data_IF_236437294808
#
_entry.id   IF_236437294808
#
_cell.length_a   1.000
_cell.length_b   1.000
_cell.length_c   1.000
_cell.angle_alpha   90.00
_cell.angle_beta   90.00
_cell.angle_gamma   90.00
#
_symmetry.space_group_name_H-M   'P 1'
#
loop_
_entity.id
_entity.type
_entity.pdbx_description
1 polymer ?
#
# COMPACT_ATOMS: atom_id res chain seq x y z
N UNK A 1 -53.39 -12.79 7.52
CA UNK A 1 -52.21 -13.20 6.99
C UNK A 1 -51.10 -13.43 7.17
N UNK A 2 -50.38 -14.39 7.08
CA UNK A 2 -49.54 -14.58 7.89
C UNK A 2 -47.92 -13.96 6.56
N UNK A 3 -46.79 -14.02 7.39
CA UNK A 3 -45.51 -14.91 6.84
C UNK A 3 -44.94 -13.98 5.95
N UNK A 4 -43.83 -13.59 5.46
CA UNK A 4 -42.52 -13.81 5.98
C UNK A 4 -41.32 -13.12 6.53
N UNK A 5 -40.39 -13.45 7.10
CA UNK A 5 -39.61 -12.45 7.74
C UNK A 5 -38.42 -13.60 6.53
N UNK A 6 -37.30 -12.93 5.74
CA UNK A 6 -36.50 -13.15 4.60
C UNK A 6 -35.00 -13.01 5.35
N UNK A 7 -34.24 -13.90 6.66
CA UNK A 7 -32.97 -14.06 6.50
C UNK A 7 -32.31 -14.63 5.37
N UNK A 8 -31.64 -13.56 5.02
CA UNK A 8 -30.36 -13.81 3.93
C UNK A 8 -29.28 -14.23 4.50
N UNK A 9 -29.28 -15.89 4.82
CA UNK A 9 -27.78 -16.28 5.65
C UNK A 9 -26.95 -16.23 4.63
N UNK A 10 -26.38 -14.86 4.53
CA UNK A 10 -24.85 -14.91 4.32
C UNK A 10 -23.89 -16.48 4.60
N UNK A 11 -23.16 -17.30 3.52
CA UNK A 11 -22.60 -18.15 4.07
C UNK A 11 -21.09 -18.02 4.43
N UNK A 12 -20.38 -18.02 5.07
CA UNK A 12 -19.14 -18.67 5.12
C UNK A 12 -18.00 -17.51 4.83
N UNK A 13 -17.74 -17.02 6.03
CA UNK A 13 -16.73 -16.51 6.04
C UNK A 13 -15.34 -17.90 6.20
N UNK A 14 -14.69 -17.34 5.22
CA UNK A 14 -13.77 -18.66 4.82
C UNK A 14 -12.69 -17.99 5.66
N UNK A 15 -12.19 -18.51 6.81
CA UNK A 15 -11.20 -18.55 7.24
C UNK A 15 -9.67 -19.03 6.22
N UNK A 16 -9.00 -18.15 6.21
CA UNK A 16 -7.80 -18.33 5.15
C UNK A 16 -6.60 -19.25 5.97
N UNK A 17 -6.96 -20.73 5.70
CA UNK A 17 -5.69 -21.62 6.28
C UNK A 17 -4.57 -21.65 5.44
N UNK A 18 -3.58 -21.51 6.18
CA UNK A 18 -2.13 -21.19 5.43
C UNK A 18 -1.97 -22.60 4.70
N UNK A 19 -1.38 -22.16 3.54
CA UNK A 19 -1.18 -23.68 2.31
C UNK A 19 0.12 -24.43 2.90
N UNK A 20 0.87 -24.13 3.89
CA UNK A 20 2.29 -25.02 4.08
C UNK A 20 1.44 -26.06 5.17
N UNK A 21 0.38 -26.25 5.76
CA UNK A 21 -0.02 -27.20 6.63
C UNK A 21 -0.75 -28.40 6.11
N UNK A 22 -0.81 -28.75 4.64
CA UNK A 22 -1.36 -29.58 3.65
C UNK A 22 -1.00 -30.66 4.09
N UNK A 23 0.44 -30.91 4.37
CA UNK A 23 0.99 -32.34 4.70
C UNK A 23 1.13 -33.11 6.11
N UNK A 24 0.55 -32.48 7.15
CA UNK A 24 0.55 -33.19 8.32
C UNK A 24 -0.86 -33.71 8.45
N UNK A 25 -0.90 -35.15 8.19
CA UNK A 25 -2.04 -36.29 8.76
C UNK A 25 -2.51 -35.49 9.84
N UNK A 26 -4.07 -35.43 10.33
CA UNK A 26 -4.63 -35.43 11.57
C UNK A 26 -5.34 -36.82 11.69
N UNK A 27 -5.07 -37.14 12.75
CA UNK A 27 -5.38 -38.49 13.68
C UNK A 27 -6.87 -37.54 14.11
N UNK A 28 -7.84 -38.37 14.09
CA UNK A 28 -9.25 -37.90 14.34
C UNK A 28 -9.41 -37.62 15.98
N UNK A 29 -9.09 -36.98 17.36
CA UNK A 29 -8.68 -36.81 18.02
C UNK A 29 -10.45 -36.56 18.60
N UNK A 30 -11.09 -37.13 18.96
CA UNK A 30 -12.85 -37.15 19.63
C UNK A 30 -12.92 -36.13 20.39
N UNK A 31 -13.13 -34.98 20.50
CA UNK A 31 -13.49 -33.98 21.30
C UNK A 31 -13.66 -32.36 21.01
N UNK A 32 -14.84 -31.63 20.91
CA UNK A 32 -14.44 -30.69 20.53
C UNK A 32 -14.79 -29.83 22.39
N UNK A 33 -13.82 -29.66 22.79
CA UNK A 33 -13.28 -28.85 24.28
C UNK A 33 -12.80 -27.60 23.26
N UNK A 34 -13.84 -26.89 24.21
CA UNK A 34 -13.57 -25.23 23.91
C UNK A 34 -11.67 -24.91 23.47
N UNK A 35 -12.01 -24.42 22.13
CA UNK A 35 -10.18 -23.85 21.95
C UNK A 35 -9.91 -23.30 22.39
N UNK A 36 -8.25 -24.35 23.05
CA UNK A 36 -7.61 -23.80 24.03
C UNK A 36 -7.43 -22.07 23.17
N UNK A 37 -6.99 -20.78 24.53
CA UNK A 37 -6.65 -19.70 24.05
C UNK A 37 -5.35 -19.39 23.46
N UNK A 38 -5.45 -19.25 21.89
CA UNK A 38 -4.49 -19.41 20.93
C UNK A 38 -3.67 -18.48 21.06
N UNK A 39 -2.29 -18.85 21.38
CA UNK A 39 -0.92 -17.99 21.70
C UNK A 39 -1.18 -16.85 20.41
N UNK A 40 -1.09 -16.04 20.78
CA UNK A 40 -1.15 -14.38 19.52
C UNK A 40 0.43 -14.14 19.46
N UNK A 41 0.78 -15.37 18.77
CA UNK A 41 2.32 -14.97 18.10
C UNK A 41 2.21 -13.74 16.98
N UNK A 42 2.72 -12.46 17.54
CA UNK A 42 3.08 -11.18 16.46
C UNK A 42 4.72 -11.21 15.64
N UNK A 43 5.00 -11.80 14.62
CA UNK A 43 5.78 -11.59 13.58
C UNK A 43 6.28 -10.14 13.56
N UNK A 44 7.33 -10.16 13.94
CA UNK A 44 8.18 -8.59 13.59
C UNK A 44 8.79 -8.45 11.89
N UNK A 45 8.71 -7.22 11.48
CA UNK A 45 9.51 -6.62 10.29
C UNK A 45 10.85 -7.59 10.29
N UNK A 46 11.39 -7.99 11.76
CA UNK A 46 12.83 -8.46 11.53
C UNK A 46 12.73 -9.97 11.52
N UNK A 47 11.71 -10.92 11.09
CA UNK A 47 11.69 -11.97 11.70
C UNK A 47 11.12 -12.36 13.00
N UNK A 48 11.61 -11.71 14.16
CA UNK A 48 11.35 -11.80 15.33
C UNK A 48 10.01 -12.18 16.09
N UNK A 49 9.90 -13.17 16.69
CA UNK A 49 8.30 -13.70 17.77
C UNK A 49 8.91 -13.26 18.82
N UNK A 50 7.28 -12.78 19.43
CA UNK A 50 7.20 -12.16 20.67
C UNK A 50 5.53 -12.12 21.18
N UNK A 51 5.24 -13.19 22.17
CA UNK A 51 4.09 -13.17 22.66
C UNK A 51 3.15 -12.32 23.05
N UNK A 52 2.45 -12.08 22.86
CA UNK A 52 1.35 -11.21 23.37
C UNK A 52 0.79 -11.31 24.56
N UNK A 53 1.34 -10.70 25.44
CA UNK A 53 -0.08 -10.47 26.85
C UNK A 53 -1.09 -9.97 26.39
N UNK A 54 -2.33 -10.11 27.45
CA UNK A 54 -3.37 -11.14 27.67
C UNK A 54 -4.38 -11.79 27.41
N UNK A 55 -5.09 -12.78 28.12
CA UNK A 55 -6.31 -13.22 27.63
C UNK A 55 -6.96 -12.17 28.51
N UNK A 56 -8.47 -11.68 27.55
CA UNK A 56 -9.18 -11.04 28.15
C UNK A 56 -9.72 -9.94 27.32
N UNK A 57 -8.87 -9.52 26.29
CA UNK A 57 -9.41 -8.23 25.01
C UNK A 57 -10.38 -9.15 24.34
N UNK A 58 -11.34 -8.88 24.28
CA UNK A 58 -12.18 -9.31 23.11
C UNK A 58 -11.59 -8.82 21.31
N UNK A 59 -11.86 -9.37 20.67
CA UNK A 59 -10.57 -8.89 19.67
C UNK A 59 -12.08 -7.48 18.75
N UNK A 60 -11.23 -6.52 19.02
CA UNK A 60 -11.67 -5.43 18.35
C UNK A 60 -11.60 -5.87 16.91
N UNK A 61 -12.73 -5.89 15.62
CA UNK A 61 -13.01 -6.30 15.03
C UNK A 61 -12.81 -4.95 14.40
N UNK A 62 -11.67 -4.42 13.47
CA UNK A 62 -11.89 -2.76 12.51
C UNK A 62 -12.19 -3.70 10.87
N UNK A 63 -12.99 -3.03 10.51
CA UNK A 63 -13.43 -2.85 9.22
C UNK A 63 -12.17 -1.96 8.56
N UNK A 64 -11.19 -2.29 8.05
CA UNK A 64 -10.39 -1.35 7.00
C UNK A 64 -10.58 -1.38 5.83
N UNK A 65 -10.80 -0.27 5.33
CA UNK A 65 -11.38 -0.16 3.59
C UNK A 65 -10.25 0.65 3.19
N UNK A 66 -9.08 -0.17 1.86
CA UNK A 66 -8.30 0.43 1.08
C UNK A 66 -8.58 0.66 -0.20
N UNK A 67 -8.37 1.92 -0.47
CA UNK A 67 -8.26 2.66 -1.64
C UNK A 67 -7.30 2.06 -2.38
N UNK A 68 -6.90 1.68 -3.44
CA UNK A 68 -5.83 1.52 -3.97
C UNK A 68 -5.79 1.85 -5.87
N UNK A 69 -4.76 2.90 -5.37
CA UNK A 69 -4.91 3.82 -6.54
C UNK A 69 -3.30 3.91 -7.45
N UNK A 70 -3.86 3.70 -8.73
CA UNK A 70 -2.33 3.35 -9.69
C UNK A 70 -1.71 4.66 -9.94
N UNK A 71 -0.18 5.06 -10.06
CA UNK A 71 -0.25 6.53 -10.31
C UNK A 71 -0.15 7.10 -12.05
N UNK A 72 -0.53 8.40 -11.87
CA UNK A 72 -0.98 8.91 -13.14
C UNK A 72 0.25 8.73 -14.08
N UNK A 73 -0.11 8.91 -15.40
CA UNK A 73 0.88 9.03 -16.34
C UNK A 73 1.87 9.48 -16.28
N UNK A 74 3.24 8.67 -16.70
CA UNK A 74 4.56 9.11 -16.07
C UNK A 74 5.46 9.24 -17.38
N UNK A 75 6.43 9.71 -17.23
CA UNK A 75 7.31 10.30 -18.49
C UNK A 75 7.33 9.16 -19.29
N UNK A 76 8.14 7.33 -18.50
CA UNK A 76 8.35 6.33 -19.00
C UNK A 76 7.50 6.00 -19.52
N UNK A 77 5.88 5.96 -19.01
CA UNK A 77 4.96 5.67 -19.91
C UNK A 77 5.20 6.18 -21.12
N UNK A 78 4.57 7.80 -21.09
CA UNK A 78 4.92 8.36 -22.75
C UNK A 78 5.48 7.69 -23.39
N UNK A 79 7.23 8.04 -22.86
CA UNK A 79 7.66 7.00 -23.77
C UNK A 79 7.46 5.86 -24.47
N UNK A 80 7.43 4.77 -23.46
CA UNK A 80 6.77 3.27 -23.88
C UNK A 80 5.82 3.41 -24.72
N UNK A 81 4.52 4.42 -24.63
CA UNK A 81 3.52 4.48 -25.48
C UNK A 81 3.89 4.92 -26.73
N UNK A 82 5.16 5.63 -27.22
CA UNK A 82 5.10 6.30 -28.36
C UNK A 82 6.04 5.76 -29.13
N UNK A 83 6.71 4.23 -28.56
CA UNK A 83 6.95 3.07 -29.17
C UNK A 83 8.61 3.78 -29.36
N UNK A 84 9.11 4.75 -28.70
CA UNK A 84 10.58 4.38 -28.59
C UNK A 84 11.46 3.47 -27.46
N UNK A 85 10.76 2.58 -26.80
CA UNK A 85 11.40 1.32 -26.73
C UNK A 85 11.39 -0.08 -27.28
N UNK A 86 11.68 0.28 -28.60
CA UNK A 86 11.68 -1.02 -29.44
C UNK A 86 13.00 -0.84 -29.86
N UNK A 87 13.85 0.47 -29.44
CA UNK A 87 15.17 0.02 -29.55
C UNK A 87 15.75 -0.38 -27.75
N UNK A 88 16.57 -1.37 -27.48
CA UNK A 88 16.93 -1.55 -26.14
C UNK A 88 16.55 -1.19 -24.86
N UNK A 89 15.64 -0.30 -24.38
CA UNK A 89 15.45 0.85 -22.93
C UNK A 89 16.52 1.61 -23.16
N UNK A 90 16.93 2.18 -23.81
CA UNK A 90 18.25 3.20 -24.00
C UNK A 90 17.64 4.51 -23.62
N UNK A 91 16.11 4.64 -23.25
CA UNK A 91 15.54 6.10 -22.86
C UNK A 91 15.16 5.57 -21.23
N UNK A 92 14.90 4.25 -21.06
CA UNK A 92 14.13 4.22 -19.50
C UNK A 92 15.01 4.01 -18.22
N UNK A 93 16.33 3.59 -18.85
CA UNK A 93 17.66 3.45 -18.66
C UNK A 93 18.11 5.11 -17.92
N UNK A 94 17.87 6.24 -18.94
CA UNK A 94 18.44 7.78 -18.90
C UNK A 94 17.54 8.16 -18.09
N UNK A 95 16.08 7.63 -17.14
CA UNK A 95 15.11 8.80 -16.70
C UNK A 95 14.73 7.48 -15.48
N UNK A 96 16.08 7.29 -14.71
CA UNK A 96 15.76 6.68 -13.38
C UNK A 96 14.30 7.41 -12.50
N UNK A 97 13.59 6.31 -11.64
CA UNK A 97 12.48 7.19 -11.25
C UNK A 97 11.87 8.15 -11.54
N UNK A 98 11.06 8.46 -13.11
CA UNK A 98 10.37 9.31 -13.49
C UNK A 98 9.13 9.86 -13.09
N UNK A 99 9.27 11.09 -12.85
CA UNK A 99 8.00 11.85 -12.43
C UNK A 99 6.67 11.73 -13.15
N UNK A 100 5.67 12.09 -13.03
CA UNK A 100 4.26 12.51 -13.67
C UNK A 100 4.79 13.15 -14.79
N UNK A 101 4.03 13.06 -16.35
CA UNK A 101 3.93 13.96 -17.11
C UNK A 101 3.10 14.96 -16.71
N UNK A 102 3.04 16.14 -17.33
CA UNK A 102 1.70 17.48 -17.34
C UNK A 102 0.53 17.06 -17.39
N UNK A 103 0.65 15.94 -18.48
CA UNK A 103 -0.98 15.54 -18.51
C UNK A 103 -1.24 14.83 -17.30
N UNK A 104 -0.31 13.53 -16.93
CA UNK A 104 -0.42 12.80 -16.20
C UNK A 104 -1.09 13.63 -14.14
N UNK A 105 -0.22 14.92 -14.18
CA UNK A 105 -0.65 15.63 -12.92
C UNK A 105 -2.22 16.33 -13.14
N UNK A 106 -1.95 16.52 -14.16
CA UNK A 106 -3.90 17.21 -14.75
C UNK A 106 -5.03 16.24 -14.53
N UNK A 107 -4.76 15.11 -14.97
CA UNK A 107 -5.51 13.30 -14.66
C UNK A 107 -5.90 13.46 -13.19
N UNK A 108 -4.63 13.72 -12.07
CA UNK A 108 -4.78 13.47 -10.71
C UNK A 108 -5.69 14.74 -10.03
N UNK A 109 -5.56 15.93 -10.54
CA UNK A 109 -6.25 17.50 -10.52
C UNK A 109 -7.84 16.91 -10.60
N UNK A 110 -7.66 15.94 -11.96
CA UNK A 110 -9.23 15.92 -12.17
C UNK A 110 -9.71 14.99 -11.57
N UNK A 111 -8.94 13.54 -11.15
CA UNK A 111 -10.10 12.58 -10.36
C UNK A 111 -10.09 13.06 -8.84
N UNK A 112 -9.24 14.03 -8.06
CA UNK A 112 -8.98 14.21 -7.19
C UNK A 112 -10.62 15.00 -7.01
N UNK A 113 -10.80 16.19 -7.92
CA UNK A 113 -12.03 16.83 -7.90
C UNK A 113 -13.17 16.23 -8.55
N UNK A 114 -13.26 14.94 -8.95
CA UNK A 114 -14.55 14.12 -9.08
C UNK A 114 -14.78 13.01 -7.98
N UNK A 115 -13.49 12.83 -7.39
CA UNK A 115 -13.84 12.14 -5.78
C UNK A 115 -14.30 13.17 -5.04
N UNK A 116 -13.80 14.31 -4.30
CA UNK A 116 -14.22 15.15 -3.81
C UNK A 116 -15.66 15.32 -4.16
N UNK A 117 -15.91 16.36 -5.26
CA UNK A 117 -17.30 16.51 -5.77
C UNK A 117 -18.33 15.62 -5.22
N UNK A 118 -17.76 14.28 -5.37
CA UNK A 118 -19.50 12.81 -5.19
C UNK A 118 -18.90 12.54 -3.30
N UNK A 119 -18.33 13.11 -2.66
CA UNK A 119 -18.16 12.95 -1.37
C UNK A 119 -17.33 11.68 -0.87
N UNK A 120 -16.64 11.04 -1.89
CA UNK A 120 -16.09 9.75 -1.75
C UNK A 120 -14.43 9.99 -1.32
N UNK A 121 -13.99 11.84 -1.35
CA UNK A 121 -12.53 11.57 -0.44
C UNK A 121 -12.87 11.47 0.64
N UNK A 122 -12.70 10.86 1.85
CA UNK A 122 -12.37 10.69 2.85
C UNK A 122 -11.42 9.80 3.49
N UNK A 123 -10.57 10.44 3.59
CA UNK A 123 -8.92 9.13 4.14
C UNK A 123 -7.98 9.31 4.97
N UNK A 124 -7.87 8.35 5.88
CA UNK A 124 -7.30 8.67 7.36
C UNK A 124 -5.58 8.75 7.47
N UNK A 125 -5.78 8.05 6.65
CA UNK A 125 -3.97 7.82 6.11
C UNK A 125 -3.76 7.50 4.40
N UNK A 126 -2.90 8.26 4.01
CA UNK A 126 -2.65 8.30 2.54
C UNK A 126 -0.93 7.19 2.49
N UNK A 127 -0.85 6.02 2.22
CA UNK A 127 0.63 5.50 1.80
C UNK A 127 0.83 5.21 0.22
N UNK A 128 1.94 5.84 0.12
CA UNK A 128 2.73 5.32 -1.33
C UNK A 128 3.72 4.59 -1.47
N UNK A 129 4.07 4.09 -2.85
CA UNK A 129 5.31 3.69 -2.91
C UNK A 129 6.28 4.91 -3.13
N UNK A 130 7.83 3.80 -2.85
CA UNK A 130 9.13 4.79 -2.73
C UNK A 130 9.50 5.34 -4.45
N UNK A 131 8.81 5.27 -5.00
CA UNK A 131 8.31 5.60 -6.64
C UNK A 131 8.27 7.34 -6.41
N UNK A 132 8.79 8.16 -7.72
CA UNK A 132 8.51 9.40 -7.22
C UNK A 132 7.29 10.09 -7.97
N UNK A 133 6.66 9.17 -9.34
CA UNK A 133 5.38 9.16 -9.68
C UNK A 133 4.30 8.42 -8.53
N UNK A 134 4.68 7.79 -8.10
CA UNK A 134 3.97 7.53 -7.23
C UNK A 134 3.53 8.53 -5.62
N UNK A 135 4.64 8.64 -5.32
CA UNK A 135 4.40 10.33 -4.32
C UNK A 135 3.69 10.89 -4.76
N UNK A 136 4.12 11.71 -6.19
CA UNK A 136 3.58 12.85 -6.47
C UNK A 136 2.31 12.72 -7.01
N UNK A 137 1.74 11.34 -7.29
CA UNK A 137 0.35 11.08 -7.72
C UNK A 137 -0.57 11.20 -6.04
N UNK A 138 0.17 10.47 -4.84
CA UNK A 138 -0.73 10.42 -3.74
C UNK A 138 -1.07 12.00 -3.22
N UNK A 139 0.17 12.81 -3.42
CA UNK A 139 0.09 14.20 -2.78
C UNK A 139 -1.17 15.10 -3.84
N UNK A 140 -0.94 14.88 -5.20
CA UNK A 140 -1.64 15.58 -6.12
C UNK A 140 -3.28 15.33 -5.39
N UNK A 141 -3.82 14.04 -5.53
CA UNK A 141 -5.00 13.07 -5.31
C UNK A 141 -5.29 13.97 -4.17
N UNK A 142 -4.71 13.12 -3.19
CA UNK A 142 -5.25 13.26 -1.59
C UNK A 142 -4.21 14.44 -0.54
N UNK A 143 -3.45 14.82 -0.86
CA UNK A 143 -2.55 15.68 0.02
C UNK A 143 -3.64 17.08 0.69
N UNK A 144 -4.98 17.11 -0.13
CA UNK A 144 -5.50 18.51 0.52
C UNK A 144 -6.90 17.82 1.43
N UNK A 145 -6.93 16.37 1.35
CA UNK A 145 -8.02 15.80 2.16
C UNK A 145 -7.63 15.03 3.24
N UNK A 146 -6.44 14.15 3.02
CA UNK A 146 -5.84 13.64 4.56
C UNK A 146 -5.79 15.02 5.39
N UNK A 147 -6.09 14.15 6.76
CA UNK A 147 -5.71 15.45 7.95
C UNK A 147 -4.40 15.01 7.89
N UNK A 148 -3.60 14.89 7.12
CA UNK A 148 -2.15 13.77 7.35
C UNK A 148 -0.84 13.72 6.52
N UNK A 149 -0.09 13.30 6.56
CA UNK A 149 1.08 13.08 5.75
C UNK A 149 0.91 11.95 4.28
N UNK A 150 1.59 12.31 3.77
CA UNK A 150 1.80 11.02 2.70
C UNK A 150 2.62 9.91 3.35
N UNK A 151 2.82 8.94 3.50
CA UNK A 151 3.43 7.99 4.54
C UNK A 151 4.43 7.19 3.47
N UNK A 152 5.56 7.50 2.81
CA UNK A 152 6.42 6.90 2.05
C UNK A 152 6.46 5.24 2.22
N UNK A 153 6.28 4.14 1.76
CA UNK A 153 6.97 2.95 2.27
C UNK A 153 7.32 1.88 0.90
N UNK A 154 8.64 0.73 0.99
CA UNK A 154 9.35 0.14 -0.09
C UNK A 154 8.56 -0.90 -0.94
N UNK A 155 7.02 -1.06 0.05
CA UNK A 155 6.53 -2.56 -0.48
C UNK A 155 5.96 -2.41 -1.46
N UNK A 156 5.05 -1.06 -1.79
CA UNK A 156 4.21 -0.94 -3.04
C UNK A 156 4.77 -0.59 -4.47
N UNK A 157 6.32 -0.80 -5.00
CA UNK A 157 6.84 -0.59 -5.90
C UNK A 157 6.44 -1.35 -6.69
N UNK A 158 6.40 -1.34 -8.24
CA UNK A 158 6.30 -2.30 -8.97
C UNK A 158 7.60 -3.35 -9.22
N UNK A 159 7.05 -4.56 -9.42
CA UNK A 159 8.00 -6.10 -9.40
C UNK A 159 8.75 -5.92 -10.87
N UNK A 160 9.59 -5.07 -11.08
CA UNK A 160 10.37 -5.22 -12.51
C UNK A 160 11.43 -5.83 -12.67
N UNK A 161 12.53 -6.40 -13.50
CA UNK A 161 13.68 -6.78 -13.82
C UNK A 161 14.79 -5.27 -12.86
N UNK A 162 15.78 -6.16 -11.98
CA UNK A 162 16.26 -5.59 -11.87
C UNK A 162 17.11 -4.63 -12.89
N UNK A 163 17.21 -5.00 -13.94
CA UNK A 163 17.94 -3.86 -14.83
C UNK A 163 17.14 -2.75 -15.11
N UNK A 164 15.43 -2.05 -15.15
CA UNK A 164 14.99 -1.20 -14.91
C UNK A 164 15.27 -0.37 -14.17
N UNK A 165 16.21 0.80 -14.87
CA UNK A 165 16.35 1.86 -13.82
C UNK A 165 15.00 2.87 -13.63
N UNK A 166 14.14 2.74 -14.39
CA UNK A 166 12.94 3.48 -13.81
C UNK A 166 12.12 3.34 -12.68
N UNK A 167 12.26 1.81 -12.39
CA UNK A 167 11.97 0.92 -11.13
C UNK A 167 12.56 0.76 -9.71
N UNK A 168 13.62 1.79 -9.96
CA UNK A 168 14.60 2.11 -8.95
C UNK A 168 14.41 3.36 -8.18
N UNK A 169 14.24 3.52 -7.05
CA UNK A 169 13.84 4.46 -6.32
C UNK A 169 15.22 5.48 -6.54
N UNK A 170 15.26 7.22 -6.85
CA UNK A 170 16.32 7.57 -6.57
C UNK A 170 16.82 7.75 -4.76
N UNK A 171 18.14 8.04 -4.60
CA UNK A 171 18.45 8.28 -3.14
C UNK A 171 17.19 9.91 -2.73
N UNK A 172 17.03 9.74 -1.33
CA UNK A 172 16.01 10.46 -0.93
C UNK A 172 16.08 11.79 -1.28
N UNK A 173 17.21 12.28 -1.24
CA UNK A 173 17.90 14.13 -1.97
C UNK A 173 17.71 14.15 -3.06
N UNK A 174 17.76 13.01 -4.00
CA UNK A 174 17.66 13.58 -5.73
C UNK A 174 15.97 13.31 -5.85
N UNK A 175 14.87 12.73 -4.99
CA UNK A 175 13.75 12.20 -4.99
C UNK A 175 13.09 13.66 -4.48
N UNK A 176 13.40 14.24 -3.32
CA UNK A 176 13.03 15.40 -2.91
C UNK A 176 13.22 16.88 -3.82
N UNK A 177 14.83 16.77 -4.59
CA UNK A 177 14.82 17.73 -5.52
C UNK A 177 14.09 17.83 -7.06
N UNK A 178 13.78 16.48 -7.30
CA UNK A 178 12.67 16.17 -8.35
C UNK A 178 11.05 16.86 -7.79
N UNK A 179 10.65 16.22 -6.54
CA UNK A 179 9.38 16.46 -5.98
C UNK A 179 9.48 17.96 -6.01
N UNK A 180 10.02 18.90 -5.65
CA UNK A 180 10.32 20.18 -5.44
C UNK A 180 10.37 20.84 -6.66
N UNK A 181 10.87 20.54 -7.69
CA UNK A 181 10.54 20.91 -9.20
C UNK A 181 8.87 20.89 -9.49
N UNK A 182 8.10 19.43 -8.98
CA UNK A 182 7.11 19.69 -9.56
C UNK A 182 5.68 19.98 -9.10
N UNK A 183 5.63 19.71 -7.77
CA UNK A 183 5.21 20.31 -6.25
C UNK A 183 5.23 21.83 -5.87
N UNK A 184 4.22 22.40 -5.59
CA UNK A 184 4.25 23.55 -4.69
C UNK A 184 5.02 23.22 -3.59
N UNK A 185 5.51 24.05 -2.13
CA UNK A 185 6.60 23.98 -1.30
C UNK A 185 5.50 23.14 -0.30
N UNK A 186 4.15 23.85 -0.39
CA UNK A 186 3.08 23.32 0.93
C UNK A 186 2.90 21.52 0.57
N UNK A 187 2.83 21.11 -0.76
CA UNK A 187 2.52 19.79 -1.23
C UNK A 187 3.48 18.86 -1.21
N UNK A 188 4.76 19.43 -0.93
CA UNK A 188 6.30 18.56 -0.49
C UNK A 188 6.06 18.43 0.93
N UNK A 189 6.18 19.32 1.37
CA UNK A 189 6.12 18.99 3.22
C UNK A 189 5.21 17.85 3.46
N UNK A 190 4.34 17.38 3.00
CA UNK A 190 3.25 16.12 2.88
C UNK A 190 3.92 14.87 3.06
N UNK A 191 5.01 15.11 2.38
CA UNK A 191 5.52 13.64 1.55
C UNK A 191 6.56 13.25 3.11
N UNK A 192 6.54 12.54 4.01
CA UNK A 192 6.69 11.80 4.96
C UNK A 192 7.85 10.41 4.87
N UNK A 193 8.89 10.54 5.01
CA UNK A 193 10.03 9.98 4.83
C UNK A 193 10.87 8.67 5.85
N UNK A 194 9.69 9.05 6.87
CA UNK A 194 10.45 8.70 8.33
C UNK A 194 10.21 7.19 8.37
N UNK A 195 9.16 6.66 7.81
CA UNK A 195 8.79 5.16 7.31
C UNK A 195 10.30 4.40 6.83
N UNK A 196 10.90 4.87 6.26
CA UNK A 196 11.92 4.52 4.79
C UNK A 196 13.57 3.68 5.58
N UNK A 197 13.50 4.87 6.78
CA UNK A 197 14.58 4.54 7.22
C UNK A 197 14.85 3.27 7.76
N UNK A 198 15.99 2.34 7.50
CA UNK A 198 16.18 1.15 7.50
C UNK A 198 15.55 0.01 7.13
N UNK A 199 14.60 0.26 5.89
CA UNK A 199 13.80 0.10 4.83
C UNK A 199 14.69 -0.34 3.12
N UNK A 200 15.31 0.51 2.98
CA UNK A 200 15.35 1.27 1.63
C UNK A 200 16.12 -0.04 0.87
N UNK A 201 15.26 -0.02 -0.25
CA UNK A 201 15.75 -1.50 -0.84
C UNK A 201 15.04 -2.83 -0.76
N UNK A 202 13.93 -2.57 0.08
CA UNK A 202 13.27 -3.64 0.30
C UNK A 202 12.80 -4.36 -0.89
N UNK A 203 12.21 -5.61 -1.06
CA UNK A 203 11.54 -5.82 -2.66
C UNK A 203 10.09 -5.52 -2.17
N UNK A 204 9.01 -4.79 -3.01
CA UNK A 204 7.95 -5.25 -2.98
C UNK A 204 7.30 -6.91 -2.72
N UNK A 205 6.59 -6.37 -0.99
CA UNK A 205 5.73 -7.39 -1.21
C UNK A 205 4.49 -6.91 0.38
N UNK A 206 3.13 -7.89 -0.60
CA UNK A 206 1.93 -7.23 0.17
C UNK A 206 1.79 -7.54 1.36
N UNK A 207 1.94 -8.82 1.75
CA UNK A 207 1.95 -9.29 3.05
C UNK A 207 2.56 -8.25 4.11
N UNK A 208 4.41 -7.62 3.73
CA UNK A 208 4.61 -6.61 4.46
C UNK A 208 4.23 -5.68 4.42
N UNK A 209 3.58 -5.01 3.34
CA UNK A 209 2.92 -3.80 3.40
C UNK A 209 1.64 -4.03 4.30
N UNK A 210 0.89 -4.99 4.29
CA UNK A 210 -0.45 -5.30 5.32
C UNK A 210 0.20 -5.47 6.44
N UNK A 211 1.40 -5.85 7.45
CA UNK A 211 2.12 -5.62 8.41
C UNK A 211 2.50 -4.09 8.82
N UNK A 212 2.85 -3.73 8.11
CA UNK A 212 3.52 -2.18 7.95
C UNK A 212 2.10 -0.82 8.39
N UNK A 213 1.35 -1.51 7.13
CA UNK A 213 0.12 -0.77 7.60
C UNK A 213 -0.93 -0.67 9.41
N UNK A 214 -0.73 -2.71 9.45
CA UNK A 214 -1.30 -2.60 11.08
C UNK A 214 -0.07 -2.23 11.93
N UNK A 215 0.90 -2.71 11.32
CA UNK A 215 2.15 -1.88 12.91
C UNK A 215 2.23 -0.42 13.12
N UNK A 216 2.37 0.47 11.83
CA UNK A 216 2.82 1.13 11.51
C UNK A 216 2.31 2.53 11.56
N UNK A 217 1.03 2.58 10.91
CA UNK A 217 -0.11 3.26 9.75
C UNK A 217 -1.32 3.55 11.03
N UNK A 218 -1.38 2.09 11.59
CA UNK A 218 -2.77 2.07 12.17
C UNK A 218 -2.69 1.40 13.40
N UNK A 219 -1.53 1.23 14.21
CA UNK A 219 -1.31 0.82 15.36
C UNK A 219 -2.29 0.69 16.32
N UNK A 220 -3.47 1.68 16.68
CA UNK A 220 -4.53 1.70 17.80
C UNK A 220 -5.67 1.01 17.19
N UNK A 221 -5.58 0.31 16.11
CA UNK A 221 -6.90 -0.27 14.81
C UNK A 221 -6.39 -2.01 16.08
#
# INVERSE_FOLDING_TARGET
>A
TENASACVRARRCSTFVHPEQADKRWSPSRGCGPPAPSAHFKQTMDGSFWELPQAGAEPRAWNVTLQVTRHGQSCQNLLENLGVGLFPDIYGTRIPDPMLTGFGAVECDTARASLVSGGHLKVDAVVSSELARAIQTAVLMYGGESNGNVYVAPFLKENFPPWSAYNAPLPQEKQRGKLRKALRPEQEELVDYSYMRGLEGRKPDWNQFKRFLAEKVLPDL
#
